data_IF_579447155927
#
_entry.id   IF_579447155927
#
_cell.length_a   1.000
_cell.length_b   1.000
_cell.length_c   1.000
_cell.angle_alpha   90.00
_cell.angle_beta   90.00
_cell.angle_gamma   90.00
#
_symmetry.space_group_name_H-M   'P 1'
#
loop_
_entity.id
_entity.type
_entity.pdbx_description
1 polymer ?
#
# COMPACT_ATOMS: atom_id res chain seq x y z
N UNK A 1 -8.94 3.93 13.76
CA UNK A 1 -7.53 3.06 13.86
C UNK A 1 -7.31 3.16 14.68
N UNK A 2 -7.00 4.19 15.59
CA UNK A 2 -5.93 4.51 16.47
C UNK A 2 -7.05 3.91 17.98
N UNK A 3 -7.88 3.90 18.21
CA UNK A 3 -8.15 3.31 19.10
C UNK A 3 -9.03 1.91 19.03
N UNK A 4 -8.52 1.44 18.48
CA UNK A 4 -9.06 -0.15 18.09
C UNK A 4 -7.90 -1.08 18.53
N UNK A 5 -8.12 -2.32 18.57
CA UNK A 5 -7.50 -3.24 18.68
C UNK A 5 -5.57 -3.61 18.17
N UNK A 6 -5.63 -2.68 16.49
CA UNK A 6 -4.70 -2.58 15.96
C UNK A 6 -4.47 -1.16 15.99
N UNK A 7 -4.78 -0.75 17.43
CA UNK A 7 -4.29 0.92 16.97
C UNK A 7 -2.69 1.34 16.98
N UNK A 8 -2.31 2.20 15.66
CA UNK A 8 -0.92 2.41 15.77
C UNK A 8 -1.13 4.24 17.26
N UNK A 9 0.58 4.52 17.16
CA UNK A 9 1.12 4.90 18.31
C UNK A 9 0.62 4.80 19.34
N UNK A 10 -0.33 3.77 20.03
CA UNK A 10 -0.69 4.01 21.29
C UNK A 10 0.47 3.77 22.24
N UNK A 11 1.36 3.05 21.66
CA UNK A 11 2.40 2.82 22.62
C UNK A 11 3.78 2.94 22.41
N UNK A 12 4.16 4.12 22.02
CA UNK A 12 5.75 4.05 20.61
C UNK A 12 6.53 5.05 22.04
N UNK A 13 7.70 5.02 21.73
CA UNK A 13 8.80 5.76 22.07
C UNK A 13 9.38 6.49 21.27
N UNK A 14 9.85 8.05 21.70
CA UNK A 14 10.18 9.53 21.11
C UNK A 14 10.96 8.98 19.83
N UNK A 15 11.84 8.41 19.89
CA UNK A 15 12.65 7.67 18.56
C UNK A 15 11.23 7.12 17.80
N UNK A 16 10.68 6.08 17.90
CA UNK A 16 9.25 5.34 16.87
C UNK A 16 8.34 6.46 16.80
N UNK A 17 8.21 7.66 17.30
CA UNK A 17 6.85 8.63 16.96
C UNK A 17 7.58 9.71 15.31
N UNK A 18 9.24 9.94 15.81
CA UNK A 18 9.59 10.70 15.33
C UNK A 18 9.97 10.05 13.51
N UNK A 19 10.39 9.50 13.79
CA UNK A 19 10.71 8.34 12.73
C UNK A 19 9.54 7.74 11.61
N UNK A 20 8.25 7.68 12.38
CA UNK A 20 7.39 7.96 11.58
C UNK A 20 6.09 8.66 11.31
N UNK A 21 5.92 9.78 11.97
CA UNK A 21 4.74 10.55 12.07
C UNK A 21 5.54 12.42 12.41
N UNK A 22 6.88 12.37 12.44
CA UNK A 22 7.79 13.94 12.56
C UNK A 22 7.74 14.15 10.75
N UNK A 23 6.95 15.61 10.88
CA UNK A 23 7.24 16.30 8.91
C UNK A 23 9.22 16.65 8.92
N UNK A 24 9.39 16.66 9.96
CA UNK A 24 11.35 16.83 9.59
C UNK A 24 12.26 15.41 9.90
N UNK A 25 11.75 14.44 10.93
CA UNK A 25 12.06 13.39 11.12
C UNK A 25 11.54 11.84 10.83
N UNK A 26 10.78 11.76 9.70
CA UNK A 26 10.29 10.06 9.47
C UNK A 26 11.44 10.41 8.63
N UNK A 27 11.68 9.04 8.38
CA UNK A 27 13.25 7.84 7.56
C UNK A 27 11.99 7.29 6.27
N UNK A 28 10.70 7.00 6.19
CA UNK A 28 9.67 6.30 5.54
C UNK A 28 9.34 7.61 4.18
N UNK A 29 10.11 7.37 3.22
CA UNK A 29 9.53 7.60 2.20
C UNK A 29 9.84 6.63 0.61
N UNK A 30 8.84 6.64 0.38
CA UNK A 30 8.51 5.64 -1.12
C UNK A 30 9.43 6.04 -2.16
N UNK A 31 9.42 7.54 -2.18
CA UNK A 31 9.52 8.61 -3.83
C UNK A 31 11.32 7.78 -3.48
N UNK A 32 11.84 8.65 -2.32
CA UNK A 32 13.56 8.50 -2.16
C UNK A 32 13.87 6.84 -1.80
N UNK A 33 13.58 6.06 -1.49
CA UNK A 33 13.99 4.80 -1.28
C UNK A 33 13.36 3.78 -2.10
N UNK A 34 12.52 4.30 -3.63
CA UNK A 34 11.96 3.45 -4.49
C UNK A 34 13.13 3.33 -5.19
N UNK A 35 14.13 3.89 -6.02
CA UNK A 35 14.75 3.58 -6.91
C UNK A 35 15.52 2.95 -6.45
N UNK A 36 15.95 2.39 -4.98
CA UNK A 36 16.79 0.91 -4.66
C UNK A 36 15.93 -0.58 -4.30
N UNK A 37 14.64 -0.64 -4.69
CA UNK A 37 13.53 -1.51 -5.13
C UNK A 37 13.64 -2.31 -6.03
N UNK A 38 15.07 -3.04 -6.26
CA UNK A 38 15.25 -3.98 -7.43
C UNK A 38 14.66 -5.46 -7.51
N UNK A 39 13.11 -5.57 -7.23
CA UNK A 39 12.37 -6.81 -6.82
C UNK A 39 11.14 -6.31 -7.83
N UNK A 40 10.63 -7.76 -8.14
CA UNK A 40 9.06 -7.19 -9.00
C UNK A 40 8.13 -6.53 -7.76
N UNK A 41 7.50 -5.48 -8.66
CA UNK A 41 6.95 -4.83 -7.31
C UNK A 41 5.07 -4.84 -8.00
N UNK A 42 4.02 -5.15 -7.46
CA UNK A 42 2.71 -4.58 -7.34
C UNK A 42 2.37 -3.58 -6.81
N UNK A 43 1.52 -2.37 -7.35
CA UNK A 43 1.08 -1.08 -6.81
C UNK A 43 -0.53 -1.31 -6.72
N UNK A 44 -1.49 -1.20 -5.98
CA UNK A 44 -2.90 -0.97 -5.55
C UNK A 44 -3.23 -0.06 -5.43
N UNK A 45 -3.91 0.60 -5.74
CA UNK A 45 -4.56 2.51 -5.17
C UNK A 45 -5.63 2.13 -5.03
N UNK A 46 -6.18 2.43 -4.02
CA UNK A 46 -7.32 2.93 -3.44
C UNK A 46 -8.49 4.30 -3.88
N UNK A 47 -9.09 4.51 -4.61
CA UNK A 47 -9.69 5.36 -5.35
C UNK A 47 -10.80 6.40 -4.38
N UNK A 48 -11.06 5.76 -3.52
CA UNK A 48 -11.86 6.58 -2.69
C UNK A 48 -11.49 6.44 -1.08
N UNK A 49 -9.84 6.18 -1.18
CA UNK A 49 -8.91 6.23 0.14
C UNK A 49 -8.78 8.15 0.71
N UNK A 50 -8.90 8.04 1.69
CA UNK A 50 -9.28 9.37 2.56
C UNK A 50 -8.12 9.54 3.15
N UNK A 51 -7.26 8.85 3.57
CA UNK A 51 -5.72 8.89 4.21
C UNK A 51 -4.58 8.30 3.03
N UNK A 52 -4.56 7.86 1.80
CA UNK A 52 -3.64 7.93 0.69
C UNK A 52 -4.17 7.94 -0.27
N UNK A 53 -4.22 9.91 -0.78
CA UNK A 53 -4.50 9.88 -2.22
C UNK A 53 -4.17 9.24 -2.99
N UNK A 54 -4.88 9.39 -4.49
CA UNK A 54 -4.62 8.31 -5.43
C UNK A 54 -3.12 8.84 -6.06
N UNK A 55 -2.97 10.17 -5.74
CA UNK A 55 -1.67 11.06 -6.15
C UNK A 55 -0.12 9.84 -5.83
N UNK A 56 -0.56 9.65 -4.26
CA UNK A 56 0.54 8.72 -3.55
C UNK A 56 1.12 7.62 -4.56
N UNK A 57 0.15 6.79 -4.71
CA UNK A 57 0.15 5.24 -5.29
C UNK A 57 0.88 5.86 -6.46
N UNK A 58 0.55 7.01 -7.23
CA UNK A 58 1.46 7.04 -8.39
C UNK A 58 2.59 7.07 -8.25
N UNK A 59 3.25 8.28 -7.42
CA UNK A 59 4.25 8.45 -7.04
C UNK A 59 5.63 7.59 -6.55
N UNK A 60 4.92 6.51 -5.54
CA UNK A 60 5.52 5.51 -5.22
C UNK A 60 5.58 4.52 -6.89
N UNK A 61 5.13 4.17 -7.55
CA UNK A 61 4.53 3.65 -8.84
C UNK A 61 5.69 4.06 -9.79
N UNK A 62 6.04 5.22 -9.62
CA UNK A 62 7.02 5.93 -11.03
C UNK A 62 8.35 5.77 -9.92
N UNK A 63 8.36 5.87 -8.82
CA UNK A 63 9.79 5.64 -8.20
C UNK A 63 10.21 4.04 -8.28
N UNK A 64 9.40 3.02 -8.27
CA UNK A 64 9.98 1.80 -7.85
C UNK A 64 11.30 1.41 -9.01
N UNK A 65 12.40 1.24 -8.53
CA UNK A 65 13.62 1.41 -9.47
C UNK A 65 13.44 -0.16 -10.57
N UNK A 66 12.80 -1.56 -10.09
CA UNK A 66 12.77 -2.58 -10.87
C UNK A 66 11.84 -2.25 -12.11
N UNK A 67 11.78 -2.52 -13.01
CA UNK A 67 11.07 -1.92 -14.49
C UNK A 67 10.03 -3.56 -14.31
N UNK A 68 9.98 -4.41 -13.97
CA UNK A 68 8.96 -5.44 -13.50
C UNK A 68 8.00 -4.95 -12.36
N UNK A 69 7.47 -3.93 -13.05
CA UNK A 69 6.26 -3.44 -12.08
C UNK A 69 4.94 -3.18 -12.73
N UNK A 70 3.91 -3.35 -11.80
CA UNK A 70 2.46 -3.13 -12.56
C UNK A 70 1.48 -2.19 -11.48
N UNK A 71 0.99 -1.73 -11.99
CA UNK A 71 -0.40 -0.95 -10.72
C UNK A 71 -1.63 -0.96 -11.74
N UNK A 72 -2.31 -1.10 -10.31
CA UNK A 72 -3.86 -1.20 -10.73
C UNK A 72 -4.51 0.09 -9.70
N UNK A 73 -5.94 0.50 -10.37
CA UNK A 73 -6.77 1.50 -9.18
C UNK A 73 -7.98 0.35 -9.18
N UNK A 74 -8.26 0.91 -7.77
CA UNK A 74 -9.61 0.22 -7.28
C UNK A 74 -10.54 0.91 -7.48
N UNK A 75 -11.64 1.40 -8.22
CA UNK A 75 -13.01 2.53 -7.97
C UNK A 75 -13.88 2.40 -6.91
N UNK A 76 -13.93 3.32 -5.79
CA UNK A 76 -14.58 3.63 -4.75
C UNK A 76 -14.01 2.48 -3.96
N UNK A 77 -13.10 1.71 -4.00
CA UNK A 77 -12.56 1.26 -2.51
C UNK A 77 -12.18 2.50 -1.85
N UNK A 78 -12.41 2.19 -0.92
CA UNK A 78 -11.69 3.15 0.99
C UNK A 78 -10.46 2.67 0.98
N UNK A 79 -9.56 3.06 2.41
CA UNK A 79 -8.49 2.65 2.91
C UNK A 79 -8.20 1.35 3.36
N UNK A 80 -9.12 0.52 3.86
CA UNK A 80 -9.34 -0.51 4.82
C UNK A 80 -10.37 -1.51 4.09
N UNK A 81 -11.41 -1.40 2.58
CA UNK A 81 -12.51 -1.80 2.27
C UNK A 81 -13.18 -2.22 3.37
N UNK A 82 -13.62 -1.55 4.20
CA UNK A 82 -14.63 -1.53 5.51
C UNK A 82 -15.84 -1.33 4.91
N UNK A 83 -16.71 -2.48 5.46
CA UNK A 83 -18.16 -1.84 5.02
C UNK A 83 -18.36 -2.85 3.91
N UNK A 84 -19.89 -3.09 3.97
CA UNK A 84 -20.84 -4.22 3.29
C UNK A 84 -20.23 -4.19 1.97
N UNK A 85 -20.57 -3.06 1.49
CA UNK A 85 -20.51 -2.59 0.21
C UNK A 85 -18.86 -2.32 -0.67
N UNK A 86 -17.92 -2.76 0.30
CA UNK A 86 -16.60 -2.73 -0.23
C UNK A 86 -16.20 -4.02 -0.37
N UNK A 87 -16.88 -5.61 -0.13
CA UNK A 87 -16.45 -6.78 -0.46
C UNK A 87 -16.27 -6.83 -2.08
N UNK A 88 -16.65 -7.00 -2.60
CA UNK A 88 -16.57 -6.84 -3.74
C UNK A 88 -15.04 -6.22 -4.55
N UNK A 89 -15.05 -4.53 -3.65
CA UNK A 89 -13.32 -4.44 -4.32
C UNK A 89 -12.72 -4.92 -3.64
N UNK A 90 -12.71 -5.24 -2.45
CA UNK A 90 -11.96 -6.25 -1.72
C UNK A 90 -11.24 -7.74 -2.02
N UNK A 91 -12.54 -7.76 -2.91
CA UNK A 91 -12.43 -9.22 -3.50
C UNK A 91 -11.60 -9.10 -5.24
N UNK A 92 -11.82 -7.89 -5.92
CA UNK A 92 -11.13 -7.67 -6.85
C UNK A 92 -9.18 -7.37 -6.80
N UNK A 93 -9.39 -6.50 -5.52
CA UNK A 93 -7.86 -6.71 -4.34
C UNK A 93 -6.98 -7.78 -4.55
N UNK A 94 -7.79 -8.86 -3.90
CA UNK A 94 -7.39 -10.68 -3.82
C UNK A 94 -7.36 -10.97 -4.86
N UNK A 95 -8.01 -10.86 -5.72
CA UNK A 95 -8.05 -11.84 -7.36
C UNK A 95 -6.65 -10.88 -7.65
N UNK A 96 -6.17 -9.69 -7.91
CA UNK A 96 -5.21 -8.89 -8.97
C UNK A 96 -3.80 -9.80 -8.36
N UNK A 97 -3.79 -9.46 -6.41
CA UNK A 97 -2.71 -9.53 -6.20
C UNK A 97 -2.41 -11.18 -5.95
N UNK A 98 -3.42 -12.38 -6.50
CA UNK A 98 -3.23 -13.10 -6.10
C UNK A 98 -2.93 -13.95 -7.93
N UNK A 99 -3.64 -13.29 -8.53
CA UNK A 99 -3.07 -13.41 -10.35
C UNK A 99 -1.65 -13.11 -10.10
N UNK A 100 -1.25 -11.96 -9.74
CA UNK A 100 0.13 -11.40 -9.96
C UNK A 100 1.22 -12.01 -8.99
N UNK A 101 0.71 -13.16 -8.15
CA UNK A 101 1.64 -13.96 -7.35
C UNK A 101 1.75 -15.31 -8.26
N UNK A 102 0.99 -15.39 -8.89
CA UNK A 102 1.04 -16.86 -9.75
C UNK A 102 1.76 -16.46 -11.01
N UNK A 103 1.58 -15.61 -11.72
CA UNK A 103 1.98 -14.87 -12.60
C UNK A 103 3.81 -14.59 -12.54
N UNK A 104 4.41 -14.61 -11.54
CA UNK A 104 5.65 -14.16 -10.91
C UNK A 104 6.11 -15.57 -10.71
N UNK A 105 5.65 -16.91 -10.31
CA UNK A 105 5.84 -18.14 -9.62
C UNK A 105 5.97 -17.96 -8.39
N UNK A 106 5.24 -16.90 -7.61
CA UNK A 106 5.22 -16.97 -6.08
C UNK A 106 3.70 -17.49 -5.41
N UNK A 107 3.36 -17.92 -6.03
CA UNK A 107 2.09 -18.82 -5.49
C UNK A 107 2.05 -19.82 -6.58
N UNK A 108 1.68 -21.15 -6.68
CA UNK A 108 0.32 -21.80 -6.60
C UNK A 108 -0.78 -21.53 -7.48
N UNK A 109 -1.69 -21.63 -8.41
CA UNK A 109 -3.14 -21.61 -8.47
C UNK A 109 -3.95 -22.36 -7.75
N UNK A 110 -5.11 -22.39 -6.92
CA UNK A 110 -5.39 -23.42 -6.51
C UNK A 110 -6.67 -23.95 -6.82
#
# INVERSE_FOLDING_TARGET
VNMSPVGLARFCTLRSWLSQWSYDDANGDAVTCGPDIAVPALVIGNLADDACTPSHTRRIYEAIGNPDKEMYEIAGANHYYAGAEQRDKLNEAVGIATDWLVRHDFAVAR
#
